data_IF_167930355384
#
_entry.id   IF_167930355384
#
_cell.length_a   1.000
_cell.length_b   1.000
_cell.length_c   1.000
_cell.angle_alpha   90.00
_cell.angle_beta   90.00
_cell.angle_gamma   90.00
#
_symmetry.space_group_name_H-M   'P 1'
#
loop_
_entity.id
_entity.type
_entity.pdbx_description
1 polymer ?
#
# COMPACT_ATOMS: atom_id res chain seq x y z
N UNK A 1 -1.11 -7.54 -9.81
CA UNK A 1 -1.55 -7.03 -10.77
C UNK A 1 -1.88 -5.96 -11.60
N UNK A 2 -1.84 -5.03 -12.38
CA UNK A 2 -1.76 -3.92 -12.78
C UNK A 2 -3.15 -4.08 -13.24
N UNK A 3 -3.50 -2.52 -12.52
CA UNK A 3 -5.20 -2.32 -12.59
C UNK A 3 -5.28 -0.95 -13.91
N UNK A 4 -6.86 -1.45 -14.85
CA UNK A 4 -6.49 0.10 -15.67
C UNK A 4 -8.22 -0.07 -15.24
N UNK A 5 -8.38 1.60 -15.53
CA UNK A 5 -9.71 2.05 -15.48
C UNK A 5 -10.31 2.86 -16.97
N UNK A 6 -11.38 2.50 -16.96
CA UNK A 6 -12.47 3.33 -18.07
C UNK A 6 -12.80 4.59 -17.83
N UNK A 7 -12.82 5.70 -17.57
CA UNK A 7 -12.54 6.82 -17.20
C UNK A 7 -13.35 7.95 -18.63
N UNK A 8 -13.10 7.44 -19.49
CA UNK A 8 -13.22 7.83 -20.61
C UNK A 8 -13.48 7.07 -21.81
N UNK A 9 -14.13 6.28 -22.18
CA UNK A 9 -14.18 5.07 -23.07
C UNK A 9 -12.81 4.22 -23.68
N UNK A 10 -11.48 5.10 -22.98
CA UNK A 10 -10.50 4.63 -23.42
C UNK A 10 -9.79 3.69 -22.33
N UNK A 11 -9.17 2.47 -22.34
CA UNK A 11 -8.68 2.00 -20.77
C UNK A 11 -7.79 2.59 -20.85
N UNK A 12 -7.17 3.00 -19.71
CA UNK A 12 -6.04 3.63 -19.09
C UNK A 12 -5.30 3.22 -17.88
N UNK A 13 -3.97 2.65 -18.09
CA UNK A 13 -3.42 2.10 -16.96
C UNK A 13 -3.39 2.82 -15.51
N UNK A 14 -4.01 2.18 -14.86
CA UNK A 14 -3.70 2.89 -13.17
C UNK A 14 -3.13 2.87 -12.21
N UNK A 15 -2.47 1.52 -12.14
CA UNK A 15 -1.75 1.17 -11.47
C UNK A 15 -0.71 -0.09 -12.25
N UNK A 16 0.22 -0.25 -11.51
CA UNK A 16 1.56 -1.04 -12.10
C UNK A 16 2.29 -1.27 -11.00
N UNK A 17 2.42 -2.94 -10.78
CA UNK A 17 3.44 -3.56 -9.90
C UNK A 17 4.50 -3.43 -10.21
N UNK A 18 5.35 -2.86 -9.04
CA UNK A 18 6.91 -2.58 -9.24
C UNK A 18 7.49 -4.06 -8.54
N UNK A 19 8.46 -4.62 -9.57
CA UNK A 19 9.10 -5.80 -9.09
C UNK A 19 10.50 -6.00 -8.91
N UNK A 20 11.51 -6.79 -7.67
CA UNK A 20 12.62 -7.18 -7.67
C UNK A 20 12.68 -8.51 -7.68
N UNK A 21 13.31 -8.95 -6.62
CA UNK A 21 13.39 -10.56 -6.77
C UNK A 21 12.04 -10.53 -5.84
N UNK A 22 10.95 -9.57 -5.06
CA UNK A 22 9.63 -9.88 -5.23
C UNK A 22 8.88 -8.61 -5.69
N UNK A 23 7.47 -8.68 -5.27
CA UNK A 23 6.74 -7.43 -5.41
C UNK A 23 7.43 -6.33 -4.38
N UNK A 24 7.86 -4.95 -4.17
CA UNK A 24 8.62 -3.97 -3.41
C UNK A 24 7.55 -3.01 -3.87
N UNK A 25 6.43 -2.76 -4.66
CA UNK A 25 5.85 -1.75 -4.59
C UNK A 25 4.68 -1.73 -5.87
N UNK A 26 3.84 -0.22 -5.95
CA UNK A 26 3.12 -0.04 -7.11
C UNK A 26 3.55 1.60 -7.41
N UNK A 27 3.36 1.18 -8.48
CA UNK A 27 3.27 2.84 -9.42
C UNK A 27 2.01 3.39 -10.05
N UNK A 28 1.92 4.22 -9.36
CA UNK A 28 0.35 4.89 -9.50
C UNK A 28 0.50 5.40 -10.90
N UNK A 29 -0.04 5.77 -12.41
CA UNK A 29 0.24 5.98 -13.36
C UNK A 29 -0.39 7.86 -12.96
N UNK A 30 -1.62 7.92 -12.47
CA UNK A 30 -1.95 9.35 -12.11
C UNK A 30 -0.96 9.75 -10.42
N UNK A 31 -0.88 10.78 -11.22
CA UNK A 31 0.25 11.51 -10.21
C UNK A 31 1.85 11.40 -10.51
N UNK A 32 2.12 10.35 -11.57
CA UNK A 32 3.24 9.73 -11.70
C UNK A 32 4.15 9.19 -10.31
N UNK A 33 4.02 8.68 -9.80
CA UNK A 33 4.41 8.13 -8.08
C UNK A 33 4.41 7.07 -8.14
N UNK A 34 5.55 6.62 -7.47
CA UNK A 34 6.14 5.37 -7.04
C UNK A 34 5.64 5.32 -5.62
N UNK A 35 4.96 4.41 -4.76
CA UNK A 35 5.27 4.12 -3.52
C UNK A 35 5.69 2.67 -3.11
N UNK A 36 6.80 2.69 -1.93
CA UNK A 36 7.07 1.15 -1.84
C UNK A 36 7.21 0.83 -0.89
N UNK A 37 7.13 -0.33 -0.32
CA UNK A 37 6.62 -1.00 0.94
C UNK A 37 7.63 -2.08 0.97
N UNK A 38 7.93 -1.83 3.21
CA UNK A 38 8.80 -2.41 3.81
C UNK A 38 7.75 -3.08 4.72
N UNK A 39 8.09 -4.24 4.20
CA UNK A 39 7.59 -5.50 4.82
C UNK A 39 8.80 -6.24 5.32
N UNK A 40 8.52 -6.87 6.66
CA UNK A 40 9.38 -7.98 7.79
C UNK A 40 9.65 -9.04 6.69
N UNK A 41 10.44 -10.06 7.74
CA UNK A 41 10.46 -11.12 6.54
C UNK A 41 9.25 -12.51 6.89
N UNK A 42 8.33 -12.35 7.34
CA UNK A 42 7.11 -12.87 6.99
C UNK A 42 6.17 -12.68 5.63
N UNK A 43 6.42 -11.65 5.17
CA UNK A 43 6.67 -10.86 4.07
C UNK A 43 4.76 -9.59 4.49
N UNK A 44 4.93 -9.11 5.64
CA UNK A 44 3.84 -8.30 6.49
C UNK A 44 4.51 -7.07 6.28
N UNK A 45 3.78 -6.31 5.39
CA UNK A 45 3.50 -4.67 4.92
C UNK A 45 3.71 -3.95 6.46
N UNK A 46 4.53 -2.82 6.59
CA UNK A 46 4.53 -2.09 7.96
C UNK A 46 4.67 -1.09 8.02
N UNK A 47 5.20 -0.56 6.23
CA UNK A 47 5.22 1.05 5.69
C UNK A 47 4.81 0.94 4.22
N UNK A 48 4.49 1.71 3.95
CA UNK A 48 4.13 2.41 2.66
C UNK A 48 5.46 3.54 1.98
N UNK A 49 6.27 4.15 1.64
CA UNK A 49 6.98 5.32 1.36
C UNK A 49 5.95 5.78 0.20
N UNK A 50 6.32 7.27 -0.31
CA UNK A 50 6.16 7.64 -1.81
C UNK A 50 7.90 7.64 -1.87
N UNK A 51 8.48 7.52 -3.39
CA UNK A 51 9.64 8.12 -3.43
C UNK A 51 10.64 9.37 -3.68
N UNK A 52 9.17 10.11 -3.19
CA UNK A 52 10.32 11.37 -3.34
C UNK A 52 10.00 11.35 -1.71
N UNK A 53 10.81 12.50 -1.08
CA UNK A 53 11.43 13.17 0.38
C UNK A 53 10.65 14.19 0.39
N UNK A 54 9.63 14.10 1.53
CA UNK A 54 9.73 15.79 2.39
C UNK A 54 10.75 16.36 2.00
N UNK A 55 9.95 18.29 1.60
CA UNK A 55 11.33 19.06 1.57
C UNK A 55 12.33 19.20 2.61
N UNK A 56 12.09 18.57 4.31
CA UNK A 56 12.98 18.51 5.21
C UNK A 56 13.80 17.38 5.32
N UNK A 57 14.17 16.26 3.35
CA UNK A 57 14.62 15.03 3.77
C UNK A 57 14.08 14.07 4.03
N UNK A 58 13.39 14.12 5.17
CA UNK A 58 12.45 12.84 5.61
C UNK A 58 11.96 12.06 4.62
N UNK A 59 11.58 10.83 4.77
CA UNK A 59 10.83 9.93 4.22
C UNK A 59 9.22 10.12 4.09
N UNK A 60 8.99 10.44 2.86
CA UNK A 60 7.38 11.26 2.87
C UNK A 60 6.46 9.23 3.22
N UNK A 61 5.82 9.22 4.44
CA UNK A 61 5.19 7.96 4.87
C UNK A 61 4.05 8.66 4.67
N UNK A 62 3.45 6.95 3.48
CA UNK A 62 1.66 7.10 3.33
C UNK A 62 0.68 6.28 3.61
N UNK A 63 1.53 5.12 4.64
CA UNK A 63 0.59 4.28 5.18
C UNK A 63 1.99 3.31 6.18
N UNK A 64 1.44 2.99 7.52
CA UNK A 64 1.99 2.45 8.30
C UNK A 64 1.16 1.55 9.28
N UNK A 65 1.21 1.00 9.53
CA UNK A 65 0.57 -0.54 10.21
C UNK A 65 1.73 -1.20 11.11
N UNK A 66 1.32 -1.40 12.49
CA UNK A 66 1.56 -2.47 13.55
C UNK A 66 1.22 -3.18 13.74
N UNK A 67 1.77 -4.40 14.01
CA UNK A 67 0.60 -6.13 14.52
C UNK A 67 1.15 -6.26 15.51
N UNK A 68 -0.12 -6.80 16.46
CA UNK A 68 0.17 -7.45 17.38
C UNK A 68 0.62 -9.07 17.29
N UNK A 69 1.26 -10.04 17.66
CA UNK A 69 1.78 -11.06 17.22
C UNK A 69 0.78 -12.19 16.45
N UNK A 70 -0.28 -12.02 17.23
CA UNK A 70 -1.75 -13.01 16.30
C UNK A 70 -2.06 -11.91 14.60
N UNK A 71 -1.68 -11.07 14.16
CA UNK A 71 -1.74 -10.43 13.38
C UNK A 71 -3.10 -9.23 13.62
N UNK A 72 -3.43 -9.05 15.46
CA UNK A 72 -4.23 -7.58 15.36
C UNK A 72 -3.77 -6.57 14.99
N UNK A 73 -4.21 -5.16 14.05
CA UNK A 73 -3.92 -4.27 13.99
C UNK A 73 -3.75 -3.34 15.60
N UNK A 74 -2.41 -3.16 15.80
CA UNK A 74 -2.08 -2.04 17.15
C UNK A 74 -2.38 -1.01 16.83
N UNK A 75 -1.06 -0.53 15.90
CA UNK A 75 -1.96 0.92 15.47
C UNK A 75 -1.39 0.82 13.78
N UNK A 76 -2.43 1.77 13.27
CA UNK A 76 -2.15 2.60 11.81
C UNK A 76 -2.57 3.80 11.59
N UNK A 77 -1.87 4.35 10.79
CA UNK A 77 -1.97 5.37 9.98
C UNK A 77 -1.97 5.80 8.32
N UNK A 78 -2.79 6.49 8.19
CA UNK A 78 -2.35 7.03 6.24
C UNK A 78 -3.44 6.35 5.43
N UNK A 79 -2.93 6.34 4.26
CA UNK A 79 -4.45 6.32 3.23
C UNK A 79 -3.91 4.64 3.41
N UNK A 80 -5.32 3.79 3.41
CA UNK A 80 -5.37 2.20 3.55
C UNK A 80 -4.45 1.90 2.39
N UNK A 81 -3.76 0.50 3.15
CA UNK A 81 -3.05 0.02 2.01
C UNK A 81 -3.22 -1.32 1.21
N UNK A 82 -3.10 -2.38 0.35
CA UNK A 82 -3.71 -3.15 0.09
C UNK A 82 -3.13 -4.26 0.11
N UNK A 83 -1.85 -3.86 0.85
CA UNK A 83 -1.20 -5.69 1.10
C UNK A 83 -0.84 -5.40 2.99
N UNK A 84 -1.04 -6.56 3.63
CA UNK A 84 -0.98 -6.42 4.98
C UNK A 84 -0.26 -7.61 5.14
N UNK A 85 -1.01 -8.23 6.92
CA UNK A 85 -0.22 -9.45 7.48
C UNK A 85 0.18 -10.38 6.40
N UNK A 86 1.31 -11.03 6.40
CA UNK A 86 1.72 -11.84 6.17
C UNK A 86 1.35 -11.96 4.11
N UNK A 87 1.42 -10.62 3.24
CA UNK A 87 1.32 -10.74 2.39
C UNK A 87 -0.14 -10.84 1.91
N UNK A 88 -1.14 -10.85 2.83
CA UNK A 88 -2.51 -10.93 2.91
C UNK A 88 -2.98 -9.63 2.02
N UNK A 89 -4.13 -10.06 1.64
CA UNK A 89 -4.30 -8.43 0.66
C UNK A 89 -4.95 -7.73 1.98
N UNK A 90 -4.71 -6.74 2.33
CA UNK A 90 -5.48 -5.96 3.29
C UNK A 90 -6.53 -5.60 2.56
N UNK A 91 -7.22 -5.78 2.28
CA UNK A 91 -9.01 -5.33 1.80
C UNK A 91 -9.53 -4.33 3.18
N UNK A 92 -9.21 -3.54 3.46
CA UNK A 92 -10.07 -2.99 3.91
C UNK A 92 -11.71 -2.30 2.85
N UNK A 93 -12.36 -3.12 3.20
CA UNK A 93 -13.44 -3.23 2.66
C UNK A 93 -13.60 -1.99 3.82
N UNK A 94 -14.45 -1.16 3.49
CA UNK A 94 -14.86 0.09 4.17
C UNK A 94 -15.88 -0.04 5.17
N UNK A 95 -16.26 -1.20 5.16
CA UNK A 95 -17.29 -1.76 6.47
C UNK A 95 -16.52 -2.98 7.10
N UNK A 96 -16.34 -3.52 8.00
CA UNK A 96 -16.48 -4.34 8.77
C UNK A 96 -15.89 -3.59 10.39
N UNK A 97 -16.65 -2.80 10.59
CA UNK A 97 -16.70 -3.30 12.36
C UNK A 97 -18.06 -3.73 13.01
N UNK A 98 -17.89 -4.62 13.29
CA UNK A 98 -19.24 -5.42 13.60
C UNK A 98 -20.45 -4.09 14.81
N UNK A 99 -21.52 -4.37 14.75
CA UNK A 99 -22.08 -3.66 15.02
C UNK A 99 -22.21 -3.38 16.70
N UNK A 100 -22.74 -2.09 17.03
CA UNK A 100 -23.14 -2.20 18.61
C UNK A 100 -24.27 -0.36 18.05
#
# INVERSE_FOLDING_TARGET
MSVFDNGDGSLKLREQPVYAASRIGVYFKQGNNYQYELSDYLGTVRAVINRTKLSNGQADVVYYVDYYPYGQVLRSAGTGWRYGYQGQYAEKDGESACGS
#
